data_IF_197418685284
#
_entry.id   IF_197418685284
#
_cell.length_a   1.000
_cell.length_b   1.000
_cell.length_c   1.000
_cell.angle_alpha   90.00
_cell.angle_beta   90.00
_cell.angle_gamma   90.00
#
_symmetry.space_group_name_H-M   'P 1'
#
loop_
_entity.id
_entity.type
_entity.pdbx_description
1 polymer ?
#
# COMPACT_ATOMS: atom_id res chain seq x y z
N UNK A 1 -7.61 1.37 8.89
CA UNK A 1 -6.94 0.71 8.06
C UNK A 1 -6.99 -0.42 7.28
N UNK A 2 -6.53 -0.63 6.10
CA UNK A 2 -6.51 -1.16 5.27
C UNK A 2 -5.84 -2.56 4.83
N UNK A 3 -5.78 -3.56 4.47
CA UNK A 3 -4.74 -4.63 4.22
C UNK A 3 -3.57 -3.88 3.16
N UNK A 4 -3.34 -3.32 2.17
CA UNK A 4 -2.76 -2.54 1.75
C UNK A 4 -1.75 -1.43 2.63
N UNK A 5 -2.22 -0.75 3.19
CA UNK A 5 -1.96 0.29 4.42
C UNK A 5 -1.08 -0.78 5.26
N UNK A 6 -1.72 -1.72 6.11
CA UNK A 6 -0.50 -2.57 7.07
C UNK A 6 0.03 -3.25 5.91
N UNK A 7 0.61 -3.40 4.78
CA UNK A 7 1.60 -3.95 4.08
C UNK A 7 2.38 -2.86 4.49
N UNK A 8 2.08 -1.57 3.50
CA UNK A 8 2.82 -0.29 3.11
C UNK A 8 3.77 -0.26 5.08
N UNK A 9 3.33 -0.18 6.01
CA UNK A 9 3.49 -0.07 6.95
C UNK A 9 4.71 -0.89 6.98
N UNK A 10 4.34 -1.97 7.23
CA UNK A 10 5.15 -3.18 7.11
C UNK A 10 6.53 -3.02 6.39
N UNK A 11 6.36 -2.82 5.31
CA UNK A 11 7.31 -2.52 3.80
C UNK A 11 8.20 -1.31 4.52
N UNK A 12 8.00 0.20 4.92
CA UNK A 12 8.83 0.67 5.90
C UNK A 12 9.52 0.36 6.68
N UNK A 13 8.77 -0.22 7.66
CA UNK A 13 9.55 -0.49 8.82
C UNK A 13 10.59 -1.89 8.43
N UNK A 14 10.26 -2.67 7.24
CA UNK A 14 11.58 -3.57 6.79
C UNK A 14 12.81 -2.76 5.93
N UNK A 15 12.06 -2.02 5.26
CA UNK A 15 13.00 -0.94 4.54
C UNK A 15 13.81 -0.57 4.94
N UNK A 16 14.07 0.43 6.33
CA UNK A 16 14.49 1.32 7.03
C UNK A 16 15.53 0.35 7.54
N UNK A 17 15.22 -1.14 8.50
CA UNK A 17 15.88 -2.26 9.09
C UNK A 17 16.43 -2.92 8.17
N UNK A 18 16.67 -3.03 6.89
CA UNK A 18 17.54 -3.56 5.56
C UNK A 18 19.23 -2.54 5.30
N UNK A 19 18.96 -1.10 6.25
CA UNK A 19 19.52 -0.15 6.19
C UNK A 19 20.83 -0.74 7.71
N UNK A 20 20.47 -1.76 8.64
CA UNK A 20 21.08 -1.62 9.78
C UNK A 20 20.75 -3.40 10.04
N UNK A 21 21.21 -4.61 9.25
CA UNK A 21 20.88 -5.87 9.53
C UNK A 21 21.29 -6.35 10.66
N UNK A 22 22.59 -5.62 11.39
CA UNK A 22 22.76 -5.75 12.89
C UNK A 22 22.52 -5.76 13.78
N UNK A 23 22.02 -4.32 14.04
CA UNK A 23 21.02 -3.56 15.09
C UNK A 23 19.60 -3.17 14.75
N UNK A 24 18.76 -4.39 14.25
CA UNK A 24 17.73 -3.29 13.80
C UNK A 24 16.77 -2.18 14.92
N UNK A 25 16.11 -1.41 13.99
CA UNK A 25 15.23 -0.56 14.73
C UNK A 25 13.76 -0.93 14.76
N UNK A 26 12.93 0.30 15.68
CA UNK A 26 11.58 0.13 16.05
C UNK A 26 11.47 -1.21 16.41
N UNK A 27 11.90 -1.81 16.87
CA UNK A 27 11.60 -3.04 18.11
C UNK A 27 11.25 -4.55 17.89
N UNK A 28 10.50 -4.84 18.75
CA UNK A 28 9.91 -6.16 18.23
C UNK A 28 8.99 -6.07 17.19
N UNK A 29 9.01 -7.12 16.32
CA UNK A 29 8.25 -7.56 15.09
C UNK A 29 6.44 -7.80 15.23
N UNK A 30 6.62 -8.54 16.54
CA UNK A 30 5.15 -9.09 16.36
C UNK A 30 4.12 -8.17 17.17
N UNK A 31 4.90 -7.20 17.91
CA UNK A 31 4.08 -6.22 18.57
C UNK A 31 4.20 -4.63 17.55
N UNK A 32 5.20 -5.05 16.56
CA UNK A 32 5.14 -3.71 15.12
C UNK A 32 3.83 -4.13 14.29
N UNK A 33 3.86 -5.45 13.81
CA UNK A 33 2.73 -6.08 13.37
C UNK A 33 1.48 -5.75 13.91
N UNK A 34 1.01 -5.92 15.20
CA UNK A 34 0.44 -5.32 16.22
C UNK A 34 -0.47 -4.02 15.90
N UNK A 35 0.31 -3.15 15.85
CA UNK A 35 0.58 -2.04 15.67
C UNK A 35 0.74 -1.12 15.32
N UNK A 36 0.85 -0.83 13.94
CA UNK A 36 1.88 -0.44 12.82
C UNK A 36 2.36 1.06 13.01
N UNK A 37 0.90 1.99 13.33
CA UNK A 37 1.02 3.59 13.60
C UNK A 37 2.03 3.76 14.51
N UNK A 38 1.95 3.50 15.87
CA UNK A 38 3.48 3.15 16.97
C UNK A 38 4.94 2.62 16.48
N UNK A 39 5.01 1.60 15.91
CA UNK A 39 5.87 1.24 15.29
C UNK A 39 6.35 1.73 14.21
N UNK A 40 5.64 2.93 12.98
CA UNK A 40 6.20 3.66 12.30
C UNK A 40 6.83 4.71 13.09
N UNK A 41 6.15 4.91 13.76
CA UNK A 41 6.94 6.25 14.67
C UNK A 41 8.29 6.08 16.20
N UNK A 42 8.40 5.11 16.40
CA UNK A 42 9.37 4.04 16.78
C UNK A 42 10.64 3.97 15.91
N UNK A 43 10.13 3.35 14.23
CA UNK A 43 11.09 3.02 13.53
C UNK A 43 11.85 4.37 12.45
N UNK A 44 11.20 5.32 12.70
CA UNK A 44 11.48 6.63 11.66
C UNK A 44 12.35 7.08 13.11
N UNK A 45 11.82 7.41 13.98
CA UNK A 45 12.85 8.09 15.08
C UNK A 45 13.96 7.32 15.11
N UNK A 46 13.97 6.53 15.33
CA UNK A 46 15.57 5.42 15.47
C UNK A 46 16.17 5.65 14.52
N UNK A 47 15.22 5.70 13.12
CA UNK A 47 16.21 5.61 11.88
C UNK A 47 16.78 6.91 11.31
N UNK A 48 16.01 8.01 12.19
CA UNK A 48 17.02 9.52 11.42
C UNK A 48 17.59 9.42 13.08
N UNK A 49 17.66 8.91 14.32
CA UNK A 49 18.59 9.39 15.22
C UNK A 49 19.82 8.56 15.04
N UNK A 50 19.77 7.43 14.07
CA UNK A 50 20.68 6.42 13.56
C UNK A 50 21.54 6.88 12.18
N UNK A 51 20.92 7.93 11.75
CA UNK A 51 21.59 8.71 9.99
C UNK A 51 21.02 7.21 8.77
N UNK A 52 20.16 6.59 9.39
CA UNK A 52 19.55 5.23 8.20
C UNK A 52 18.67 5.81 7.41
N UNK A 53 18.37 7.07 7.25
CA UNK A 53 17.17 7.77 6.61
C UNK A 53 17.61 8.22 5.12
N UNK A 54 18.89 8.94 4.90
CA UNK A 54 19.62 9.65 4.08
C UNK A 54 19.15 9.31 2.89
N UNK A 55 19.68 7.95 2.26
CA UNK A 55 19.22 7.48 1.32
C UNK A 55 18.12 6.79 0.25
N UNK A 56 17.38 6.67 1.51
CA UNK A 56 16.27 5.80 1.61
C UNK A 56 14.73 6.66 1.89
N UNK A 57 15.10 7.67 2.05
CA UNK A 57 13.59 9.00 2.47
C UNK A 57 12.89 9.36 1.40
N UNK A 58 13.59 9.78 0.31
CA UNK A 58 12.31 9.68 -1.02
C UNK A 58 11.69 8.25 -1.51
N UNK A 59 11.82 7.05 -1.58
CA UNK A 59 11.43 6.12 -1.49
C UNK A 59 10.12 5.21 -0.14
N UNK A 60 11.03 5.80 0.85
CA UNK A 60 9.87 5.51 2.31
C UNK A 60 8.85 6.81 1.89
N UNK A 61 9.36 8.42 1.39
CA UNK A 61 7.85 9.27 1.23
C UNK A 61 7.11 8.68 0.59
N UNK A 62 7.38 8.28 -0.68
CA UNK A 62 6.43 7.85 -1.62
C UNK A 62 5.64 6.50 -1.25
N UNK A 63 5.89 5.63 -0.15
CA UNK A 63 5.14 4.37 0.43
C UNK A 63 4.18 4.99 1.01
N UNK A 64 4.51 5.85 1.69
CA UNK A 64 3.64 6.78 3.07
C UNK A 64 2.89 7.44 2.22
N UNK A 65 2.97 8.16 1.18
CA UNK A 65 1.78 8.94 0.47
C UNK A 65 0.87 8.08 0.01
N UNK A 66 0.92 6.79 0.13
CA UNK A 66 -0.28 5.78 -0.46
C UNK A 66 -1.16 5.62 1.00
N UNK A 67 -0.84 6.13 1.69
CA UNK A 67 -1.42 6.11 3.22
C UNK A 67 -2.32 6.86 3.70
N UNK A 68 -4.16 6.74 3.25
CA UNK A 68 -5.08 7.93 3.09
C UNK A 68 -5.60 7.97 4.01
N UNK A 69 -5.55 7.12 5.38
CA UNK A 69 -5.78 6.71 6.45
C UNK A 69 -5.32 7.43 7.66
N UNK A 70 -5.84 8.28 8.15
CA UNK A 70 -4.89 9.31 9.07
C UNK A 70 -5.59 9.03 10.65
N UNK A 71 -6.58 8.63 10.66
CA UNK A 71 -7.44 8.27 11.93
C UNK A 71 -7.53 6.47 12.28
N UNK A 72 -6.34 6.31 12.94
CA UNK A 72 -6.37 4.80 13.52
C UNK A 72 -7.04 5.12 15.08
N UNK A 73 -7.59 3.32 14.93
CA UNK A 73 -8.35 3.38 16.00
C UNK A 73 -7.50 3.58 17.37
N UNK A 74 -8.25 3.54 18.55
CA UNK A 74 -7.38 3.77 19.85
C UNK A 74 -8.30 2.63 20.70
N UNK A 75 -7.50 2.15 22.13
CA UNK A 75 -8.40 1.33 22.40
C UNK A 75 -7.40 1.94 24.09
N UNK A 76 -8.14 2.35 24.86
CA UNK A 76 -7.36 2.55 26.35
C UNK A 76 -5.90 4.09 26.35
N UNK A 77 -6.20 4.85 25.30
CA UNK A 77 -4.93 5.90 25.14
C UNK A 77 -3.59 5.06 24.10
N UNK A 78 -3.93 4.16 23.82
CA UNK A 78 -3.09 3.54 22.80
C UNK A 78 -3.96 2.96 21.29
N UNK A 79 -3.22 2.26 20.48
CA UNK A 79 -3.44 1.73 19.01
C UNK A 79 -4.49 0.76 19.21
N UNK A 80 -4.81 0.45 20.06
CA UNK A 80 -5.78 -0.92 19.77
C UNK A 80 -4.60 -1.86 18.79
N UNK A 81 -5.36 -2.88 18.97
CA UNK A 81 -4.60 -4.37 17.98
C UNK A 81 -5.19 -4.52 16.74
N UNK A 82 -4.50 -4.25 15.57
CA UNK A 82 -5.44 -4.83 14.11
C UNK A 82 -5.72 -6.16 14.27
N UNK A 83 -6.51 -6.45 13.38
CA UNK A 83 -6.63 -7.97 12.49
C UNK A 83 -5.73 -8.67 12.21
N UNK A 84 -5.74 -10.24 12.42
CA UNK A 84 -4.87 -11.29 12.25
C UNK A 84 -4.67 -11.13 10.72
N UNK A 85 -4.91 -10.74 9.67
CA UNK A 85 -5.08 -10.61 7.99
C UNK A 85 -4.31 -9.46 8.09
N UNK A 86 -4.58 -8.04 8.62
CA UNK A 86 -3.42 -7.48 8.37
C UNK A 86 -2.58 -7.33 8.99
N UNK A 87 -2.51 -7.83 10.24
CA UNK A 87 -0.75 -8.66 10.63
C UNK A 87 -0.11 -9.19 9.68
N UNK A 88 -0.59 -10.09 9.39
CA UNK A 88 -0.10 -11.04 8.00
C UNK A 88 0.13 -10.20 7.00
N UNK A 89 -0.48 -9.01 6.66
CA UNK A 89 -0.64 -8.32 5.55
C UNK A 89 0.88 -7.37 5.51
N UNK A 90 1.12 -6.84 6.79
CA UNK A 90 2.13 -6.22 7.65
C UNK A 90 3.68 -7.03 7.76
N UNK A 91 3.31 -8.35 7.73
CA UNK A 91 4.64 -9.21 8.04
C UNK A 91 4.96 -9.42 6.34
N UNK A 92 4.11 -9.74 5.42
CA UNK A 92 4.62 -9.57 4.13
C UNK A 92 5.12 -8.37 3.48
N UNK A 93 4.84 -7.13 3.77
CA UNK A 93 5.35 -5.99 4.00
C UNK A 93 6.67 -5.92 4.47
N UNK A 94 6.92 -5.92 5.77
CA UNK A 94 8.45 -6.21 6.32
C UNK A 94 8.78 -7.04 5.34
N UNK A 95 8.87 -8.32 5.33
CA UNK A 95 9.91 -9.31 4.27
C UNK A 95 10.01 -8.79 2.84
N UNK A 96 9.17 -7.84 2.45
CA UNK A 96 9.76 -7.43 1.08
C UNK A 96 10.60 -6.08 0.99
N UNK A 97 10.52 -5.23 2.20
CA UNK A 97 10.86 -4.09 2.41
C UNK A 97 12.37 -4.37 3.04
N UNK A 98 12.12 -5.83 3.84
CA UNK A 98 13.65 -5.51 4.06
C UNK A 98 14.41 -7.07 3.07
N UNK A 99 14.15 -7.10 2.16
CA UNK A 99 14.81 -7.74 1.08
C UNK A 99 14.85 -6.87 -0.24
N UNK A 100 14.61 -5.36 0.32
CA UNK A 100 14.52 -4.29 -0.64
C UNK A 100 13.77 -4.90 -2.57
N UNK A 101 12.57 -5.17 -2.14
CA UNK A 101 11.57 -5.55 -3.07
C UNK A 101 10.82 -4.45 -3.25
N UNK A 102 10.44 -3.64 -4.56
CA UNK A 102 9.72 -2.89 -4.52
C UNK A 102 8.36 -3.09 -4.22
N UNK A 103 7.30 -2.07 -3.58
CA UNK A 103 5.90 -2.25 -3.01
C UNK A 103 5.23 -2.58 -4.56
N UNK A 104 4.45 -3.85 -4.51
CA UNK A 104 3.38 -4.18 -5.87
C UNK A 104 2.90 -2.84 -5.95
N UNK A 105 2.87 -2.46 -7.38
CA UNK A 105 1.58 -1.52 -7.98
C UNK A 105 0.52 -2.34 -7.63
N UNK A 106 -0.52 -1.05 -7.20
CA UNK A 106 -1.88 -1.73 -6.70
C UNK A 106 -2.87 -2.39 -8.43
N UNK A 107 -3.10 -3.20 -8.29
CA UNK A 107 -3.17 -4.03 -8.93
C UNK A 107 -4.65 -3.82 -8.99
N UNK A 108 -4.97 -2.66 -9.72
CA UNK A 108 -6.26 -1.84 -10.24
C UNK A 108 -7.02 -2.77 -11.17
N UNK A 109 -8.12 -3.88 -10.95
CA UNK A 109 -8.85 -5.10 -11.46
C UNK A 109 -10.12 -4.08 -11.63
N UNK A 110 -9.87 -3.55 -12.80
CA UNK A 110 -10.87 -2.66 -13.87
C UNK A 110 -12.31 -3.74 -14.12
N UNK A 111 -12.47 -5.41 -14.29
CA UNK A 111 -12.93 -5.90 -14.60
C UNK A 111 -14.00 -6.31 -12.82
N UNK A 112 -13.37 -5.94 -11.40
CA UNK A 112 -14.05 -6.52 -10.82
C UNK A 112 -14.41 -5.09 -10.00
N UNK A 113 -13.63 -3.83 -10.21
CA UNK A 113 -14.33 -2.57 -10.26
C UNK A 113 -15.30 -1.87 -11.08
N UNK A 114 -15.78 -2.60 -12.09
CA UNK A 114 -16.79 -2.12 -12.58
C UNK A 114 -17.90 -3.06 -12.35
N UNK A 115 -17.29 -4.42 -12.56
CA UNK A 115 -18.73 -5.47 -11.43
C UNK A 115 -19.64 -4.78 -10.28
N UNK A 116 -18.41 -3.99 -10.00
CA UNK A 116 -19.12 -3.83 -7.85
C UNK A 116 -20.08 -2.84 -8.33
N UNK A 117 -19.90 -1.76 -9.53
CA UNK A 117 -20.60 -0.67 -9.85
C UNK A 117 -22.21 -1.12 -10.49
N UNK A 118 -21.84 -2.60 -10.67
CA UNK A 118 -23.14 -2.83 -11.94
C UNK A 118 -22.97 -2.65 -13.26
N UNK A 119 -22.40 -2.42 -13.73
CA UNK A 119 -21.96 -1.52 -15.08
C UNK A 119 -21.70 -2.77 -16.03
N UNK A 120 -21.56 -2.50 -17.41
CA UNK A 120 -21.37 -3.50 -18.51
C UNK A 120 -20.57 -2.76 -19.08
N UNK A 121 -19.31 -3.75 -19.74
CA UNK A 121 -18.22 -2.91 -20.21
C UNK A 121 -18.43 -1.85 -21.20
N UNK A 122 -19.39 -2.02 -21.95
CA UNK A 122 -20.09 -1.01 -22.80
C UNK A 122 -20.44 0.18 -22.40
N UNK A 123 -21.41 0.27 -21.18
CA UNK A 123 -21.35 1.53 -20.65
C UNK A 123 -20.37 1.94 -19.34
N UNK A 124 -19.40 1.24 -19.21
CA UNK A 124 -18.04 2.08 -19.18
C UNK A 124 -17.48 2.31 -20.11
N UNK A 125 -17.15 1.48 -21.19
CA UNK A 125 -16.67 2.55 -22.46
C UNK A 125 -17.25 3.71 -23.11
N UNK A 126 -18.51 3.87 -22.79
CA UNK A 126 -19.02 4.91 -23.13
C UNK A 126 -18.77 6.01 -22.62
N UNK A 127 -18.46 5.94 -21.06
CA UNK A 127 -18.14 6.89 -19.90
C UNK A 127 -16.75 6.80 -20.28
N UNK A 128 -15.96 6.51 -20.92
CA UNK A 128 -14.63 6.54 -20.97
C UNK A 128 -14.53 7.24 -21.89
N UNK A 129 -15.47 7.55 -22.87
CA UNK A 129 -15.46 7.82 -24.91
C UNK A 129 -14.28 7.01 -25.59
N UNK A 130 -14.43 5.53 -24.90
CA UNK A 130 -13.56 4.63 -26.16
C UNK A 130 -13.91 3.41 -26.62
N UNK A 131 -13.31 2.59 -27.32
CA UNK A 131 -14.15 1.78 -27.52
C UNK A 131 -14.64 0.51 -26.82
N UNK A 132 -15.00 -0.75 -27.08
CA UNK A 132 -15.69 -1.68 -25.92
C UNK A 132 -14.52 -2.36 -25.66
N UNK A 133 -14.22 -2.69 -26.83
CA UNK A 133 -12.87 -3.81 -27.32
C UNK A 133 -11.59 -3.60 -26.20
N UNK A 134 -11.54 -2.18 -26.07
CA UNK A 134 -10.49 -1.74 -25.00
C UNK A 134 -10.44 -2.12 -24.08
N UNK A 135 -11.31 -1.51 -23.17
CA UNK A 135 -12.25 -2.16 -21.92
C UNK A 135 -11.80 -3.57 -21.81
N UNK A 136 -12.42 -4.49 -22.92
CA UNK A 136 -12.48 -5.72 -22.99
C UNK A 136 -10.54 -6.51 -22.85
N UNK A 137 -9.99 -5.97 -23.86
CA UNK A 137 -8.34 -5.76 -23.33
C UNK A 137 -7.37 -5.85 -21.98
N UNK A 138 -8.02 -4.55 -21.89
CA UNK A 138 -7.34 -3.65 -20.19
C UNK A 138 -8.20 -4.80 -19.19
N UNK A 139 -8.99 -5.55 -19.06
CA UNK A 139 -9.77 -6.58 -18.30
C UNK A 139 -8.62 -7.66 -18.42
N UNK A 140 -8.70 -7.97 -19.79
CA UNK A 140 -7.79 -9.32 -19.59
C UNK A 140 -6.53 -9.21 -19.63
N UNK A 141 -6.16 -8.05 -19.14
CA UNK A 141 -4.50 -7.61 -19.19
C UNK A 141 -3.69 -7.71 -20.64
N UNK A 142 -4.30 -7.95 -21.83
CA UNK A 142 -3.46 -8.26 -22.99
C UNK A 142 -2.78 -7.10 -23.49
N UNK A 143 -3.67 -5.82 -22.68
CA UNK A 143 -2.90 -4.20 -23.33
C UNK A 143 -2.82 -3.11 -21.71
N UNK A 144 -1.66 -2.83 -21.47
CA UNK A 144 -1.99 -2.13 -20.00
C UNK A 144 -2.93 -0.55 -20.65
N UNK A 145 -3.74 -0.23 -20.27
CA UNK A 145 -3.90 1.43 -20.16
C UNK A 145 -3.19 2.29 -20.30
N UNK A 146 -3.18 3.64 -20.83
CA UNK A 146 -2.55 4.47 -20.75
C UNK A 146 -2.60 5.67 -19.02
N UNK A 147 -1.47 5.99 -18.77
CA UNK A 147 -1.52 6.36 -17.28
C UNK A 147 -3.02 7.67 -17.59
N UNK A 148 -3.27 8.05 -18.66
CA UNK A 148 -4.47 9.13 -18.65
C UNK A 148 -5.49 8.17 -18.55
N UNK A 149 -5.83 7.36 -19.28
CA UNK A 149 -6.85 5.97 -19.22
C UNK A 149 -7.12 5.65 -17.78
N UNK A 150 -5.95 4.65 -17.54
CA UNK A 150 -5.80 4.82 -16.01
C UNK A 150 -6.28 5.44 -14.60
N UNK A 151 -6.28 7.04 -15.06
CA UNK A 151 -6.61 7.92 -14.28
C UNK A 151 -7.98 7.89 -14.41
N UNK A 152 -8.79 8.02 -15.64
CA UNK A 152 -10.40 8.65 -15.88
C UNK A 152 -10.68 6.68 -15.45
N UNK A 153 -10.34 5.77 -15.90
CA UNK A 153 -10.76 4.30 -15.05
C UNK A 153 -10.93 4.66 -13.55
N UNK A 154 -9.95 5.27 -12.61
CA UNK A 154 -10.00 5.32 -11.45
C UNK A 154 -11.08 6.23 -10.69
N UNK A 155 -11.12 7.48 -11.37
CA UNK A 155 -12.04 8.05 -11.41
C UNK A 155 -13.84 7.52 -11.26
N UNK A 156 -14.25 6.35 -12.44
CA UNK A 156 -15.54 6.39 -12.81
C UNK A 156 -15.45 5.30 -12.23
N UNK A 157 -14.75 4.51 -11.59
CA UNK A 157 -14.87 3.05 -10.91
C UNK A 157 -14.52 2.89 -9.02
N UNK A 158 -13.83 4.10 -8.84
CA UNK A 158 -13.49 4.39 -7.64
C UNK A 158 -14.17 5.14 -6.35
N UNK A 159 -14.55 6.23 -7.35
CA UNK A 159 -15.65 7.19 -7.06
C UNK A 159 -17.22 7.25 -6.55
#
# INVERSE_FOLDING_TARGET
MTTRESYIFGWVFGRINAESPKNPVGGDTTLAAQRPYSALAKVMQQGFARGLMAAIEPEIGRALCEIDNIDYQTAGGSEAVQPLDMQASWQLGYYAGLYKRPIPSQSFDIGAARKAKKMTQTQLAELMGVDQAHISRWERGEVKPTPENLTALKKILLD
#
